data_IF_726425257299
#
_entry.id   IF_726425257299
#
_cell.length_a   1.000
_cell.length_b   1.000
_cell.length_c   1.000
_cell.angle_alpha   90.00
_cell.angle_beta   90.00
_cell.angle_gamma   90.00
#
_symmetry.space_group_name_H-M   'P 1'
#
loop_
_entity.id
_entity.type
_entity.pdbx_description
1 polymer ?
#
# COMPACT_ATOMS: atom_id res chain seq x y z
N UNK A 1 -8.61 13.99 -20.96
CA UNK A 1 -8.52 12.21 -20.64
C UNK A 1 -9.11 11.91 -22.00
N UNK A 2 -8.35 10.77 -22.35
CA UNK A 2 -8.66 9.88 -23.68
C UNK A 2 -9.47 8.80 -23.15
N UNK A 3 -10.70 8.47 -23.77
CA UNK A 3 -11.50 7.18 -22.86
C UNK A 3 -11.28 6.19 -24.34
N UNK A 4 -11.17 5.18 -24.10
CA UNK A 4 -11.29 3.83 -24.95
C UNK A 4 -12.88 3.57 -24.95
N UNK A 5 -13.79 3.18 -25.98
CA UNK A 5 -14.87 3.56 -25.76
C UNK A 5 -14.81 1.56 -26.38
N UNK A 6 -15.73 0.49 -25.58
CA UNK A 6 -15.71 -0.91 -26.25
C UNK A 6 -17.53 -1.08 -26.19
N UNK A 7 -18.07 -1.58 -27.14
CA UNK A 7 -19.00 -2.01 -27.31
C UNK A 7 -19.49 -3.00 -26.67
N UNK A 8 -20.07 -3.90 -25.28
CA UNK A 8 -19.55 -4.76 -25.04
C UNK A 8 -20.25 -4.92 -23.68
N UNK A 9 -21.35 -6.06 -23.45
CA UNK A 9 -21.86 -6.43 -22.64
C UNK A 9 -21.08 -6.39 -21.39
N UNK A 10 -20.94 -5.63 -20.63
CA UNK A 10 -20.25 -5.13 -18.98
C UNK A 10 -21.19 -4.81 -17.99
N UNK A 11 -20.59 -5.36 -16.56
CA UNK A 11 -21.57 -4.72 -15.54
C UNK A 11 -20.95 -3.52 -15.55
N UNK A 12 -20.31 -3.13 -15.92
CA UNK A 12 -18.89 -1.79 -15.32
C UNK A 12 -19.49 -0.56 -16.71
N UNK A 13 -20.28 0.51 -16.24
CA UNK A 13 -20.11 1.68 -16.87
C UNK A 13 -19.09 2.42 -17.51
N UNK A 14 -18.01 2.26 -17.16
CA UNK A 14 -16.54 3.31 -16.58
C UNK A 14 -15.77 2.07 -16.05
N UNK A 15 -14.19 2.22 -16.63
CA UNK A 15 -13.63 1.51 -15.66
C UNK A 15 -12.33 2.48 -15.79
N UNK A 16 -12.09 3.41 -14.40
CA UNK A 16 -11.20 4.30 -14.51
C UNK A 16 -10.22 3.92 -13.47
N UNK A 17 -8.67 3.48 -14.00
CA UNK A 17 -7.49 3.23 -13.21
C UNK A 17 -7.64 4.50 -12.71
N UNK A 18 -6.07 3.96 -11.42
CA UNK A 18 -5.16 5.18 -10.50
C UNK A 18 -4.74 6.35 -11.96
N UNK A 19 -3.96 6.41 -12.88
CA UNK A 19 -3.40 7.76 -13.55
C UNK A 19 -4.99 8.75 -13.33
N UNK A 20 -6.48 8.16 -14.11
CA UNK A 20 -7.13 8.51 -14.16
C UNK A 20 -8.06 9.61 -12.83
N UNK A 21 -8.12 8.81 -12.00
CA UNK A 21 -8.37 8.92 -10.60
C UNK A 21 -7.36 10.38 -10.47
N UNK A 22 -6.26 10.61 -10.15
CA UNK A 22 -5.26 11.31 -9.73
C UNK A 22 -5.25 12.39 -10.70
N UNK A 23 -5.51 12.59 -12.47
CA UNK A 23 -6.10 13.15 -13.23
C UNK A 23 -6.93 14.65 -12.80
N UNK A 24 -8.30 13.73 -12.35
CA UNK A 24 -9.33 14.64 -11.43
C UNK A 24 -8.96 14.78 -10.40
N UNK A 25 -8.21 14.67 -9.26
CA UNK A 25 -7.67 14.61 -8.06
C UNK A 25 -9.27 14.02 -7.13
N UNK A 26 -9.61 13.14 -7.91
CA UNK A 26 -10.48 12.47 -7.69
C UNK A 26 -10.18 11.30 -6.13
N UNK A 27 -11.14 11.43 -4.84
CA UNK A 27 -11.07 10.64 -3.79
C UNK A 27 -12.24 9.76 -3.98
N UNK A 28 -11.79 8.22 -3.85
CA UNK A 28 -12.59 7.44 -3.54
C UNK A 28 -12.80 6.67 -2.35
N UNK A 29 -14.23 6.98 -1.76
CA UNK A 29 -14.81 6.04 -1.00
C UNK A 29 -14.98 4.95 -1.23
N UNK A 30 -14.35 3.18 -1.00
CA UNK A 30 -15.33 2.28 -1.54
C UNK A 30 -16.52 2.17 -0.49
N UNK A 31 -15.76 2.18 1.00
CA UNK A 31 -17.09 2.17 1.98
C UNK A 31 -18.40 2.58 2.01
N UNK A 32 -17.98 4.09 1.27
CA UNK A 32 -19.78 4.55 1.08
C UNK A 32 -20.03 4.90 -0.15
N UNK A 33 -19.33 4.12 -0.92
CA UNK A 33 -19.28 3.87 -2.66
C UNK A 33 -19.47 5.35 -3.46
N UNK A 34 -18.50 6.38 -2.96
CA UNK A 34 -18.45 7.45 -3.01
C UNK A 34 -17.49 7.97 -3.80
N UNK A 35 -17.66 8.97 -5.04
CA UNK A 35 -16.27 9.45 -5.38
C UNK A 35 -16.17 10.86 -5.71
N UNK A 36 -15.39 11.69 -5.01
CA UNK A 36 -15.36 12.67 -4.75
C UNK A 36 -14.40 13.89 -5.94
N UNK A 37 -14.71 14.89 -6.60
CA UNK A 37 -13.35 15.12 -7.27
C UNK A 37 -13.48 17.00 -7.85
N UNK A 38 -12.69 17.95 -7.42
CA UNK A 38 -12.97 18.85 -7.73
C UNK A 38 -14.01 19.34 -9.32
N UNK A 39 -14.51 20.65 -9.01
CA UNK A 39 -15.17 20.99 -10.44
C UNK A 39 -15.20 22.64 -10.28
N UNK A 40 -15.52 23.42 -11.38
CA UNK A 40 -15.22 24.57 -11.06
C UNK A 40 -16.29 25.24 -10.20
N UNK A 41 -17.64 24.70 -10.09
CA UNK A 41 -18.28 25.04 -9.20
C UNK A 41 -18.32 24.36 -8.05
N UNK A 42 -17.40 23.95 -7.15
CA UNK A 42 -16.96 22.97 -6.39
C UNK A 42 -16.94 21.84 -6.10
N UNK A 43 -16.92 20.74 -4.97
CA UNK A 43 -17.13 19.44 -5.04
C UNK A 43 -17.72 18.49 -5.77
N UNK A 44 -17.30 17.88 -6.82
CA UNK A 44 -18.36 17.05 -7.58
C UNK A 44 -18.94 15.89 -6.65
N UNK A 45 -19.65 15.04 -6.49
CA UNK A 45 -19.56 13.65 -6.09
C UNK A 45 -20.55 12.79 -7.11
N UNK A 46 -19.91 11.42 -6.88
CA UNK A 46 -21.04 10.58 -7.79
C UNK A 46 -20.59 9.31 -6.89
N UNK A 47 -21.92 8.48 -6.67
CA UNK A 47 -22.66 7.94 -5.35
C UNK A 47 -22.92 6.73 -6.20
N UNK A 48 -22.52 5.81 -6.02
CA UNK A 48 -22.80 4.24 -6.22
C UNK A 48 -24.21 3.81 -5.35
N UNK A 49 -24.79 2.90 -5.80
CA UNK A 49 -25.99 2.49 -5.57
C UNK A 49 -25.55 1.00 -5.08
N UNK A 50 -25.90 0.57 -3.52
CA UNK A 50 -25.25 -0.38 -3.55
C UNK A 50 -26.45 -1.79 -3.96
N UNK A 51 -27.27 -1.19 -4.00
CA UNK A 51 -28.48 -2.80 -4.08
C UNK A 51 -28.06 -3.12 -5.60
N UNK A 52 -28.23 -1.81 -6.32
CA UNK A 52 -27.94 -1.77 -7.99
C UNK A 52 -26.73 -2.44 -8.28
N UNK A 53 -25.29 -2.17 -7.60
CA UNK A 53 -23.93 -3.28 -7.82
C UNK A 53 -24.08 -4.45 -7.48
N UNK A 54 -25.37 -4.88 -6.34
CA UNK A 54 -24.69 -5.83 -6.22
C UNK A 54 -25.73 -7.20 -6.63
N UNK A 55 -26.50 -6.47 -7.15
CA UNK A 55 -27.99 -7.15 -8.57
C UNK A 55 -27.09 -7.44 -9.32
N UNK A 56 -26.31 -6.28 -10.09
CA UNK A 56 -25.41 -6.28 -11.39
C UNK A 56 -24.10 -7.56 -11.29
N UNK A 57 -23.53 -7.75 -10.15
CA UNK A 57 -22.58 -8.94 -9.51
C UNK A 57 -23.39 -10.20 -9.39
N UNK A 58 -24.81 -10.31 -9.41
CA UNK A 58 -24.89 -11.25 -8.87
C UNK A 58 -25.82 -11.85 -10.57
N UNK A 59 -26.00 -10.96 -11.35
CA UNK A 59 -26.67 -11.07 -12.54
C UNK A 59 -25.61 -11.61 -12.68
N UNK A 60 -24.04 -10.68 -13.28
CA UNK A 60 -23.50 -11.16 -14.20
C UNK A 60 -22.48 -12.73 -13.88
N UNK A 61 -22.93 -13.10 -12.80
CA UNK A 61 -22.29 -14.15 -12.19
C UNK A 61 -23.49 -15.29 -12.63
N UNK A 62 -24.56 -15.09 -12.17
CA UNK A 62 -25.53 -16.79 -12.63
C UNK A 62 -25.49 -16.17 -14.06
N UNK A 63 -25.31 -15.09 -15.15
CA UNK A 63 -25.93 -15.20 -16.66
C UNK A 63 -24.61 -16.01 -17.03
N UNK A 64 -23.70 -16.38 -16.52
CA UNK A 64 -22.49 -17.23 -17.13
C UNK A 64 -23.26 -18.70 -16.49
N UNK A 65 -23.75 -19.47 -17.43
CA UNK A 65 -24.34 -20.60 -17.33
C UNK A 65 -23.28 -21.83 -17.93
N UNK A 66 -22.39 -22.47 -16.68
CA UNK A 66 -21.29 -23.19 -16.65
C UNK A 66 -20.21 -23.26 -17.39
N UNK A 67 -19.92 -21.80 -18.64
CA UNK A 67 -18.93 -22.15 -19.42
C UNK A 67 -18.62 -20.46 -18.97
N UNK A 68 -17.38 -20.73 -18.47
CA UNK A 68 -15.75 -19.81 -18.21
C UNK A 68 -16.53 -18.25 -17.76
N UNK A 69 -16.22 -18.52 -15.99
CA UNK A 69 -16.03 -17.21 -15.28
C UNK A 69 -14.73 -17.39 -15.77
N UNK A 70 -14.75 -16.49 -17.25
CA UNK A 70 -13.19 -15.52 -17.61
C UNK A 70 -12.57 -14.98 -16.49
N UNK A 71 -11.49 -15.62 -15.65
CA UNK A 71 -10.85 -14.58 -14.83
C UNK A 71 -10.17 -13.40 -15.58
N UNK A 72 -10.42 -12.13 -14.76
CA UNK A 72 -9.59 -10.51 -15.34
C UNK A 72 -7.94 -11.04 -15.46
N UNK A 73 -8.00 -12.11 -16.32
CA UNK A 73 -6.60 -12.52 -16.82
C UNK A 73 -6.32 -12.41 -18.39
N UNK A 74 -5.69 -11.85 -19.00
CA UNK A 74 -6.13 -11.58 -20.18
C UNK A 74 -6.81 -10.90 -20.97
N UNK A 75 -7.87 -9.60 -20.57
CA UNK A 75 -7.28 -8.61 -21.80
C UNK A 75 -5.65 -8.46 -22.02
N UNK A 76 -5.36 -8.27 -23.56
CA UNK A 76 -3.82 -7.81 -24.08
C UNK A 76 -4.06 -7.07 -24.07
N UNK A 77 -3.38 -6.18 -23.12
CA UNK A 77 -3.14 -4.70 -23.25
C UNK A 77 -2.14 -4.53 -24.48
N UNK A 78 -2.91 -3.95 -25.29
CA UNK A 78 -1.93 -3.14 -26.34
C UNK A 78 -1.14 -2.36 -26.01
N UNK A 79 0.20 -2.85 -26.15
CA UNK A 79 1.59 -2.33 -25.83
C UNK A 79 2.03 -2.19 -24.63
N UNK A 80 2.51 -3.09 -23.83
CA UNK A 80 2.93 -2.97 -22.51
C UNK A 80 4.06 -1.92 -23.13
N UNK A 81 3.91 -0.45 -23.24
CA UNK A 81 5.14 0.28 -22.33
C UNK A 81 4.76 -0.23 -20.94
N UNK A 82 5.84 -1.19 -20.43
CA UNK A 82 5.52 -1.33 -18.95
C UNK A 82 6.97 0.16 -18.38
N UNK A 83 6.30 1.29 -17.96
CA UNK A 83 7.03 2.12 -17.12
C UNK A 83 8.40 1.06 -16.19
N UNK A 84 9.46 1.14 -16.82
CA UNK A 84 10.79 0.45 -16.39
C UNK A 84 9.87 0.64 -14.59
N UNK A 85 9.44 -0.61 -14.37
CA UNK A 85 9.89 -0.07 -12.66
C UNK A 85 11.60 -0.56 -12.74
N UNK A 86 12.25 0.98 -12.07
CA UNK A 86 13.37 0.38 -11.72
C UNK A 86 13.89 -0.79 -11.05
N UNK A 87 14.44 -1.55 -11.82
CA UNK A 87 15.30 -2.73 -11.57
C UNK A 87 16.10 -2.50 -10.22
N UNK A 88 15.81 -3.02 -8.68
CA UNK A 88 17.22 -2.93 -7.87
C UNK A 88 18.32 -3.36 -8.33
N UNK A 89 19.47 -2.40 -8.72
CA UNK A 89 20.61 -2.37 -9.55
C UNK A 89 21.05 -3.12 -8.38
N UNK A 90 21.60 -4.47 -9.33
CA UNK A 90 21.47 -5.58 -8.90
C UNK A 90 23.15 -5.56 -8.24
N UNK A 91 24.35 -4.33 -8.76
CA UNK A 91 25.66 -4.04 -8.37
C UNK A 91 25.48 -2.78 -7.20
N UNK A 92 26.10 -3.01 -6.32
CA UNK A 92 25.55 -2.23 -4.53
C UNK A 92 27.15 -2.53 -4.28
N UNK A 93 27.60 -1.04 -3.85
CA UNK A 93 28.49 -0.91 -2.71
C UNK A 93 28.15 -1.17 -1.53
N UNK A 94 28.92 -1.47 -0.57
CA UNK A 94 28.77 -1.50 0.41
C UNK A 94 29.40 -0.22 1.41
N UNK A 95 28.78 0.35 2.19
CA UNK A 95 29.64 1.48 3.03
C UNK A 95 29.51 0.94 4.10
N UNK A 96 30.29 1.75 4.53
CA UNK A 96 30.10 1.91 6.58
C UNK A 96 29.64 2.85 6.60
N UNK A 97 28.80 3.17 7.69
CA UNK A 97 27.93 4.44 8.11
C UNK A 97 29.05 5.41 8.89
N UNK A 98 29.92 4.70 10.04
CA UNK A 98 30.94 4.98 11.02
C UNK A 98 32.49 4.15 10.25
N UNK A 99 33.87 4.77 10.75
CA UNK A 99 34.75 4.22 10.36
C UNK A 99 34.86 3.12 11.91
N UNK A 100 35.03 1.60 11.80
CA UNK A 100 35.03 0.92 12.72
C UNK A 100 33.77 0.15 13.44
N UNK A 101 32.62 0.76 12.54
CA UNK A 101 31.48 -0.34 12.80
C UNK A 101 30.88 -0.95 12.10
N UNK A 102 31.29 -2.40 11.68
CA UNK A 102 30.78 -3.24 10.69
C UNK A 102 29.25 -3.79 10.33
N UNK A 103 28.45 -3.58 11.59
CA UNK A 103 26.81 -3.50 11.66
C UNK A 103 26.29 -2.50 11.08
N UNK A 104 26.70 -1.40 10.40
CA UNK A 104 25.90 -0.35 10.24
C UNK A 104 26.50 -0.08 8.93
N UNK A 105 25.51 -0.66 8.16
CA UNK A 105 26.57 -0.31 6.25
C UNK A 105 25.06 -0.39 5.36
N UNK A 106 25.63 0.96 4.85
CA UNK A 106 24.34 1.42 3.51
C UNK A 106 25.14 0.41 2.15
N UNK A 107 23.89 0.63 1.50
CA UNK A 107 24.00 -0.02 0.11
C UNK A 107 24.05 0.89 -1.01
N UNK A 108 24.81 1.54 -1.86
CA UNK A 108 24.92 2.33 -2.50
C UNK A 108 24.93 1.88 -4.12
N UNK A 109 24.43 1.97 -4.95
CA UNK A 109 24.18 1.77 -6.71
C UNK A 109 25.36 1.61 -7.28
N UNK A 110 26.60 0.51 -7.54
CA UNK A 110 27.59 0.81 -8.29
C UNK A 110 27.74 1.87 -9.44
N UNK A 111 26.41 2.29 -10.16
CA UNK A 111 26.34 3.00 -11.19
C UNK A 111 26.52 4.28 -11.29
N UNK A 112 26.62 4.61 -10.04
CA UNK A 112 26.49 5.95 -9.40
C UNK A 112 28.11 6.65 -9.76
N UNK A 113 28.08 8.17 -10.29
CA UNK A 113 29.00 8.44 -10.57
C UNK A 113 29.81 8.83 -9.45
N UNK A 114 31.31 9.10 -9.22
CA UNK A 114 32.07 8.90 -8.12
C UNK A 114 31.72 10.68 -7.84
N UNK A 115 31.28 11.29 -8.07
CA UNK A 115 31.26 12.58 -7.44
C UNK A 115 29.50 12.72 -6.86
N UNK A 116 28.67 12.06 -7.58
CA UNK A 116 27.45 11.57 -6.58
C UNK A 116 27.19 11.03 -5.80
N UNK A 117 28.20 9.35 -5.79
CA UNK A 117 28.09 8.51 -5.16
C UNK A 117 29.02 9.40 -3.44
N UNK A 118 30.20 10.08 -3.86
CA UNK A 118 30.67 10.92 -2.36
C UNK A 118 30.11 11.77 -1.59
N UNK A 119 28.58 12.89 -2.86
CA UNK A 119 27.90 13.45 -1.91
C UNK A 119 26.94 12.61 -1.51
N UNK A 120 25.99 11.84 -2.08
CA UNK A 120 25.71 10.73 -1.21
C UNK A 120 25.69 10.26 0.02
N UNK A 121 26.97 9.29 0.25
CA UNK A 121 27.54 8.90 1.33
C UNK A 121 27.80 10.26 1.81
N UNK A 122 28.38 11.49 1.77
CA UNK A 122 28.20 12.45 2.83
C UNK A 122 26.95 12.86 3.29
N UNK A 123 25.65 12.90 3.02
CA UNK A 123 24.70 13.07 3.38
C UNK A 123 24.16 12.00 3.99
N UNK A 124 24.02 10.91 4.01
CA UNK A 124 23.41 9.78 4.56
C UNK A 124 24.62 9.97 5.76
N UNK A 125 25.82 9.96 5.53
CA UNK A 125 26.55 10.02 6.94
C UNK A 125 26.02 11.32 7.94
N UNK A 126 25.80 12.30 7.25
CA UNK A 126 25.54 13.36 8.08
C UNK A 126 24.01 13.47 8.88
N UNK A 127 23.09 12.23 8.09
CA UNK A 127 21.61 12.02 8.56
C UNK A 127 21.63 10.58 9.00
N UNK A 128 22.95 10.30 10.06
CA UNK A 128 22.93 9.20 10.46
C UNK A 128 21.86 8.74 11.62
N UNK A 129 21.27 10.05 12.63
CA UNK A 129 20.36 10.02 13.62
C UNK A 129 18.59 9.85 12.81
N UNK A 130 18.41 9.72 11.10
CA UNK A 130 16.95 9.94 10.88
C UNK A 130 17.06 8.52 10.77
N UNK A 131 17.65 7.35 10.27
CA UNK A 131 17.57 6.26 10.18
C UNK A 131 17.66 5.29 11.95
N UNK A 132 16.71 4.00 12.11
CA UNK A 132 17.11 2.95 13.37
C UNK A 132 17.38 1.89 12.76
N UNK A 133 18.43 1.57 13.30
CA UNK A 133 19.10 0.42 13.25
C UNK A 133 18.98 -1.20 14.05
N UNK A 134 17.94 -0.48 14.94
CA UNK A 134 17.52 -1.59 15.76
C UNK A 134 16.27 -1.31 16.47
N UNK A 135 14.98 -2.11 16.72
CA UNK A 135 13.79 -1.66 17.73
C UNK A 135 13.51 -0.48 18.16
N UNK A 136 14.92 -0.75 19.12
CA UNK A 136 14.81 0.30 20.33
C UNK A 136 15.30 1.60 20.17
N UNK A 137 15.93 2.16 19.19
CA UNK A 137 16.02 3.18 18.43
C UNK A 137 15.25 3.84 17.93
N UNK A 138 14.06 3.10 17.88
CA UNK A 138 12.94 3.42 17.42
C UNK A 138 11.85 4.43 18.53
N UNK A 139 12.73 6.25 18.49
CA UNK A 139 11.47 6.67 19.71
C UNK A 139 10.22 6.61 19.20
N UNK A 140 9.47 5.95 19.90
CA UNK A 140 8.10 6.12 20.23
C UNK A 140 7.66 7.66 20.12
N UNK A 141 6.63 7.90 19.17
CA UNK A 141 6.03 9.03 19.00
C UNK A 141 5.53 9.42 20.17
N UNK A 142 5.55 10.37 20.84
CA UNK A 142 5.61 11.10 21.95
C UNK A 142 3.88 10.80 22.40
N UNK A 143 2.96 10.48 22.83
CA UNK A 143 1.87 10.21 23.98
C UNK A 143 0.88 11.69 23.21
N UNK A 144 2.34 12.89 23.70
CA UNK A 144 1.46 14.26 23.54
C UNK A 144 1.36 14.67 22.17
N UNK A 145 2.06 14.41 21.27
CA UNK A 145 1.75 14.07 19.71
C UNK A 145 0.62 13.65 19.22
N UNK A 146 0.10 12.83 19.40
CA UNK A 146 -0.95 12.11 18.94
C UNK A 146 -1.42 10.77 19.75
N UNK A 147 -1.95 10.48 20.17
CA UNK A 147 -3.10 9.60 20.52
C UNK A 147 -4.33 8.74 20.00
N UNK A 148 -4.52 8.11 19.58
CA UNK A 148 -5.89 7.08 19.47
C UNK A 148 -6.61 7.10 20.51
N UNK A 149 -7.37 7.71 20.49
CA UNK A 149 -8.60 6.83 21.77
C UNK A 149 -9.71 5.80 21.31
N UNK A 150 -9.54 4.99 21.78
CA UNK A 150 -10.65 4.12 21.32
C UNK A 150 -11.94 4.37 21.90
N UNK A 151 -13.36 4.59 21.20
CA UNK A 151 -14.52 4.88 21.53
C UNK A 151 -15.04 3.29 22.10
N UNK A 152 -14.49 3.55 23.87
CA UNK A 152 -15.26 2.02 24.20
C UNK A 152 -16.20 2.51 25.36
N UNK A 153 -17.43 1.93 25.40
CA UNK A 153 -18.19 2.15 26.04
C UNK A 153 -17.93 1.55 27.72
N UNK A 154 -17.69 2.27 28.80
CA UNK A 154 -17.23 2.69 30.23
C UNK A 154 -18.16 1.24 30.93
N UNK A 155 -19.67 1.56 30.28
CA UNK A 155 -20.45 0.73 31.39
C UNK A 155 -20.58 -0.93 30.45
N UNK A 156 -19.76 -1.09 29.57
CA UNK A 156 -19.94 -2.25 28.82
C UNK A 156 -18.68 -3.10 29.72
N UNK A 157 -19.41 -4.21 29.84
CA UNK A 157 -18.16 -5.28 30.25
C UNK A 157 -17.28 -5.91 29.68
N UNK A 158 -16.04 -5.41 30.42
CA UNK A 158 -14.89 -6.39 29.72
C UNK A 158 -15.22 -7.89 29.34
N UNK A 159 -14.79 -8.14 27.89
CA UNK A 159 -14.59 -9.49 27.94
C UNK A 159 -13.22 -10.06 27.57
N UNK A 160 -12.76 -10.82 28.35
CA UNK A 160 -11.76 -11.75 28.60
C UNK A 160 -11.64 -12.47 27.75
N UNK A 161 -11.41 -12.93 26.26
CA UNK A 161 -11.32 -13.61 25.22
C UNK A 161 -9.97 -14.86 25.68
N UNK A 162 -10.36 -16.22 25.74
CA UNK A 162 -9.67 -17.17 26.21
C UNK A 162 -8.39 -17.26 25.00
N UNK A 163 -7.47 -17.46 25.92
CA UNK A 163 -6.00 -18.02 24.93
C UNK A 163 -5.99 -18.99 23.91
N UNK A 164 -6.00 -18.32 22.63
CA UNK A 164 -5.95 -19.40 21.79
C UNK A 164 -4.49 -20.34 21.96
N UNK A 165 -4.48 -21.63 22.13
CA UNK A 165 -3.39 -22.64 22.60
C UNK A 165 -2.58 -22.79 20.88
N UNK A 166 -1.61 -22.16 20.68
CA UNK A 166 -0.84 -22.81 19.04
C UNK A 166 0.41 -24.06 19.60
N UNK A 167 0.44 -24.22 18.25
CA UNK A 167 1.86 -25.43 18.34
C UNK A 167 3.03 -25.02 18.83
N UNK A 168 3.41 -25.83 19.40
CA UNK A 168 4.80 -25.30 20.53
C UNK A 168 5.93 -24.67 19.35
N UNK A 169 5.99 -25.00 18.14
CA UNK A 169 6.70 -24.38 17.14
C UNK A 169 6.40 -22.95 16.96
N UNK A 170 5.04 -22.80 16.86
CA UNK A 170 4.37 -21.18 17.01
C UNK A 170 4.61 -20.39 17.88
N UNK A 171 4.79 -21.06 19.15
CA UNK A 171 5.07 -20.37 20.32
C UNK A 171 5.89 -20.00 20.69
N UNK A 172 7.03 -20.74 19.94
CA UNK A 172 8.31 -20.14 19.85
C UNK A 172 8.61 -18.99 19.56
N UNK A 173 8.50 -19.04 17.99
CA UNK A 173 8.30 -17.93 17.20
C UNK A 173 7.70 -16.62 17.98
N UNK A 174 6.63 -16.71 18.30
CA UNK A 174 5.96 -15.39 19.25
C UNK A 174 6.41 -14.98 20.35
N UNK A 175 7.18 -15.89 21.02
CA UNK A 175 7.77 -15.83 21.91
C UNK A 175 9.33 -14.81 21.87
N UNK A 176 9.78 -15.15 20.49
CA UNK A 176 11.03 -14.16 20.21
C UNK A 176 10.62 -13.35 19.54
N UNK A 177 9.22 -13.09 18.78
CA UNK A 177 9.03 -11.81 18.24
C UNK A 177 8.81 -10.87 19.40
N UNK A 178 7.68 -11.55 20.42
CA UNK A 178 7.43 -10.87 21.32
C UNK A 178 8.75 -9.94 22.11
N UNK A 179 9.42 -10.73 22.41
CA UNK A 179 11.13 -10.43 23.37
C UNK A 179 11.70 -9.06 22.35
N UNK A 180 11.18 -8.65 21.12
CA UNK A 180 11.80 -7.76 20.53
C UNK A 180 11.02 -5.90 20.47
N UNK A 181 9.36 -6.37 21.36
CA UNK A 181 9.04 -5.41 21.51
C UNK A 181 9.18 -4.64 22.71
#
# INVERSE_FOLDING_TARGET
MTFLVVDTPSPYNAIVGRPGLNLMEAIVSTRHLLVKFPTRFGVGEVRGDQQVARRCYKTAIMDKGKEKVLPIASVELIGEVQPERPQPVKEVVQVPLEEGNAERIFQVGSQLGEVEKGELITFLKNNKDVFAWSVEEVLRINPEVKVHKLSVDPIRPLTKQKKRNFAPERQQVLAKEVSKL
#
